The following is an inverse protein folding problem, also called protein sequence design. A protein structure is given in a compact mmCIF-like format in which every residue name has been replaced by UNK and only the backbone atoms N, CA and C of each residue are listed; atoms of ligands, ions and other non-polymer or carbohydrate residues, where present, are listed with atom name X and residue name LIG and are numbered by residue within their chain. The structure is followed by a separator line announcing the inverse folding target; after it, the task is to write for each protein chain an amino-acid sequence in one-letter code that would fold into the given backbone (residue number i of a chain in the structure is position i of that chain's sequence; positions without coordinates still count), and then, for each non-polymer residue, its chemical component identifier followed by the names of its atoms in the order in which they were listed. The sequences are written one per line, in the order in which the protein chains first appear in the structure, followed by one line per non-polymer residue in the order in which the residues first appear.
data_IF_286823245860
#
_entry.id   IF_286823245860
#
_cell.length_a   1.000
_cell.length_b   1.000
_cell.length_c   1.000
_cell.angle_alpha   90.00
_cell.angle_beta   90.00
_cell.angle_gamma   90.00
#
_symmetry.space_group_name_H-M   'P 1'
#
loop_
_entity.id
_entity.type
_entity.pdbx_description
1 polymer ?
#
# COMPACT_ATOMS: atom_id res chain seq x y z
N UNK A 1 0.20 21.38 -13.66
CA UNK A 1 0.82 22.44 -13.92
C UNK A 1 1.44 23.63 -13.44
N UNK A 2 1.93 24.21 -14.24
CA UNK A 2 2.93 25.18 -13.59
C UNK A 2 2.26 26.90 -13.91
N UNK A 3 1.54 27.30 -12.58
CA UNK A 3 0.99 28.54 -13.13
C UNK A 3 1.59 30.00 -12.53
N UNK A 4 1.98 31.00 -12.70
CA UNK A 4 2.75 32.17 -11.56
C UNK A 4 1.43 32.92 -11.28
N UNK A 5 1.47 33.19 -10.08
CA UNK A 5 0.55 34.27 -9.70
C UNK A 5 1.21 35.56 -8.86
N UNK A 6 2.28 35.51 -8.23
CA UNK A 6 3.03 36.57 -8.22
C UNK A 6 4.32 36.68 -8.64
N UNK A 7 5.29 37.97 -8.97
CA UNK A 7 6.69 37.76 -9.11
C UNK A 7 7.67 37.78 -7.63
N UNK A 8 8.56 37.01 -7.69
CA UNK A 8 9.07 36.50 -6.58
C UNK A 8 10.69 36.72 -6.52
N UNK A 9 11.46 37.68 -6.00
CA UNK A 9 12.86 37.35 -6.01
C UNK A 9 13.17 36.49 -4.83
N UNK A 10 13.97 35.77 -5.22
CA UNK A 10 14.59 34.36 -3.62
C UNK A 10 15.51 34.67 -3.22
N UNK A 11 16.12 34.80 -2.00
CA UNK A 11 17.34 34.78 -1.39
C UNK A 11 18.55 33.81 -2.09
N UNK A 12 19.88 34.02 -2.46
CA UNK A 12 21.16 33.29 -3.55
C UNK A 12 20.37 31.98 -2.77
N UNK A 13 20.38 31.14 -2.00
CA UNK A 13 20.43 29.95 -1.90
C UNK A 13 18.96 29.05 -2.21
N UNK A 14 17.95 30.10 -2.46
CA UNK A 14 16.63 29.36 -2.05
C UNK A 14 16.71 28.97 -4.04
N UNK A 15 16.97 29.17 -4.76
CA UNK A 15 16.60 28.83 -6.03
C UNK A 15 17.56 27.31 -6.47
N UNK A 16 18.43 27.08 -6.20
CA UNK A 16 18.68 25.74 -5.95
C UNK A 16 18.03 24.66 -5.00
N UNK A 17 17.58 24.71 -4.05
CA UNK A 17 16.24 23.95 -2.99
C UNK A 17 15.14 23.77 -4.39
N UNK A 18 14.86 24.65 -4.78
CA UNK A 18 13.40 25.06 -5.72
C UNK A 18 13.82 24.04 -6.52
N UNK A 19 15.04 24.29 -7.47
CA UNK A 19 15.56 23.20 -9.13
C UNK A 19 15.42 21.91 -8.22
N UNK A 20 16.26 21.36 -6.58
CA UNK A 20 16.16 20.36 -6.30
C UNK A 20 14.72 19.59 -6.30
N UNK A 21 13.76 20.20 -5.69
CA UNK A 21 12.64 19.63 -5.15
C UNK A 21 11.49 19.59 -6.85
N UNK A 22 11.95 21.01 -7.69
CA UNK A 22 11.36 20.15 -8.62
C UNK A 22 12.11 19.01 -9.78
N UNK A 23 13.13 18.60 -9.67
CA UNK A 23 13.17 17.80 -10.27
C UNK A 23 13.07 16.25 -9.39
N UNK A 24 12.97 16.15 -8.55
CA UNK A 24 12.36 15.09 -7.53
C UNK A 24 10.84 14.64 -7.57
N UNK A 25 10.43 15.95 -7.41
CA UNK A 25 8.59 16.05 -7.75
C UNK A 25 8.39 15.35 -9.00
N UNK A 26 9.26 15.71 -9.97
CA UNK A 26 8.47 15.41 -11.31
C UNK A 26 9.49 14.32 -11.72
N UNK A 27 9.97 13.24 -11.26
CA UNK A 27 10.45 11.91 -11.26
C UNK A 27 9.47 11.37 -10.34
N UNK A 28 9.01 11.52 -9.51
CA UNK A 28 7.78 11.20 -8.80
C UNK A 28 6.67 11.19 -9.77
N UNK A 29 6.38 11.96 -10.51
CA UNK A 29 5.01 12.52 -11.05
C UNK A 29 5.02 11.22 -12.22
N UNK A 30 6.42 11.67 -12.93
CA UNK A 30 6.20 10.26 -14.33
C UNK A 30 6.30 8.68 -13.39
N UNK A 31 6.21 8.40 -12.45
CA UNK A 31 5.88 7.28 -11.72
C UNK A 31 4.37 6.96 -11.53
N UNK A 32 3.72 8.01 -11.56
CA UNK A 32 2.50 8.40 -10.97
C UNK A 32 2.38 8.18 -9.48
N UNK A 33 3.41 8.89 -9.05
CA UNK A 33 3.59 9.35 -7.53
C UNK A 33 3.19 10.38 -7.11
N UNK A 34 2.02 10.82 -6.36
CA UNK A 34 1.68 12.06 -5.55
C UNK A 34 2.75 12.67 -4.39
N UNK A 35 3.59 13.31 -4.45
CA UNK A 35 4.20 13.94 -3.19
C UNK A 35 3.91 14.84 -1.77
N UNK A 36 3.43 14.12 -0.79
CA UNK A 36 3.66 15.54 -0.15
C UNK A 36 4.78 16.22 0.80
N UNK A 37 4.48 17.30 1.22
CA UNK A 37 6.03 18.03 1.26
C UNK A 37 6.58 17.61 2.87
N UNK A 38 5.79 16.76 3.51
CA UNK A 38 6.95 16.26 4.72
C UNK A 38 7.69 15.10 3.84
N UNK A 39 7.07 14.40 2.71
CA UNK A 39 7.81 13.20 2.03
C UNK A 39 8.97 14.15 1.26
N UNK A 40 8.47 15.26 0.58
CA UNK A 40 9.30 15.67 -0.28
C UNK A 40 11.22 16.61 0.32
N UNK A 41 10.37 17.00 1.89
CA UNK A 41 11.57 17.27 2.99
C UNK A 41 12.89 15.86 3.16
N UNK A 42 11.43 14.57 3.56
CA UNK A 42 12.86 13.48 4.00
C UNK A 42 13.74 13.16 2.70
N UNK A 43 12.73 13.10 1.56
CA UNK A 43 13.76 13.09 0.48
C UNK A 43 14.76 14.01 0.02
N UNK A 44 15.00 14.96 0.31
CA UNK A 44 15.90 16.06 0.67
C UNK A 44 16.51 15.87 1.46
N UNK A 45 16.44 15.49 2.84
CA UNK A 45 17.36 14.90 4.06
C UNK A 45 17.88 14.04 3.53
N UNK A 46 17.41 12.56 3.01
CA UNK A 46 17.87 11.40 2.92
C UNK A 46 19.24 11.53 1.23
N UNK A 47 18.91 12.54 1.01
CA UNK A 47 20.22 13.09 -0.13
C UNK A 47 20.97 14.18 -0.11
N UNK A 48 21.50 14.22 1.45
CA UNK A 48 22.38 15.04 1.84
C UNK A 48 21.91 17.03 1.60
N UNK A 49 20.93 16.94 0.85
CA UNK A 49 20.43 18.64 0.21
C UNK A 49 19.98 19.53 1.52
N UNK A 50 19.97 18.53 2.81
CA UNK A 50 18.76 19.51 3.62
C UNK A 50 19.15 18.74 5.23
N UNK A 51 19.06 19.41 6.23
CA UNK A 51 19.35 19.11 7.17
C UNK A 51 18.13 18.60 8.26
N UNK A 52 18.26 17.15 8.62
CA UNK A 52 16.93 16.74 9.10
C UNK A 52 16.57 17.88 10.65
N UNK A 53 16.37 19.00 10.76
CA UNK A 53 15.94 19.94 11.35
C UNK A 53 14.44 20.30 11.42
N UNK A 54 13.42 20.34 12.12
CA UNK A 54 12.16 21.18 12.28
C UNK A 54 12.05 22.46 11.85
N UNK A 55 13.14 23.51 11.63
CA UNK A 55 13.26 24.82 11.38
C UNK A 55 13.75 24.45 10.00
N UNK A 56 14.50 23.29 9.28
CA UNK A 56 14.69 23.51 7.58
C UNK A 56 13.29 22.71 7.22
N UNK A 57 12.42 21.88 7.81
CA UNK A 57 11.59 21.58 7.57
C UNK A 57 10.29 23.19 7.25
N UNK A 58 10.18 23.91 8.46
CA UNK A 58 9.41 25.12 8.38
C UNK A 58 9.69 26.10 7.17
N UNK A 59 11.26 26.08 7.14
CA UNK A 59 11.62 26.85 5.79
C UNK A 59 11.80 26.62 4.24
N UNK A 60 11.64 25.22 4.20
CA UNK A 60 11.51 24.51 2.94
C UNK A 60 9.70 24.58 2.59
N UNK A 61 8.47 24.67 3.78
CA UNK A 61 7.27 25.02 3.54
C UNK A 61 7.21 25.98 2.91
N UNK A 62 7.85 27.05 3.36
CA UNK A 62 7.75 28.53 2.96
C UNK A 62 8.17 28.78 1.79
N UNK A 63 9.46 28.24 1.32
CA UNK A 63 10.18 28.05 0.07
C UNK A 63 9.78 27.35 -0.91
N UNK A 64 8.44 26.72 -1.07
CA UNK A 64 7.80 25.38 -1.79
C UNK A 64 6.37 26.45 -1.92
N UNK A 65 5.80 27.12 -0.78
CA UNK A 65 4.91 28.18 -1.17
C UNK A 65 5.03 29.45 -1.81
N UNK A 66 5.93 29.94 -1.54
CA UNK A 66 6.67 31.10 -2.51
C UNK A 66 6.55 30.20 -4.21
N UNK A 67 7.52 29.55 -4.24
CA UNK A 67 7.84 29.00 -5.19
C UNK A 67 7.03 28.58 -6.39
N UNK A 68 5.72 27.79 -5.46
CA UNK A 68 4.31 27.75 -6.21
C UNK A 68 3.90 28.92 -6.58
N UNK A 69 3.57 29.74 -6.19
CA UNK A 69 3.42 30.87 -5.85
C UNK A 69 3.73 32.26 -7.25
N UNK A 70 5.40 31.80 -7.39
CA UNK A 70 6.35 32.06 -8.44
C UNK A 70 6.28 31.52 -10.01
N UNK A 71 5.00 30.17 -9.74
CA UNK A 71 5.23 29.28 -11.46
C UNK A 71 6.15 28.45 -11.14
N UNK A 72 7.32 28.10 -10.11
CA UNK A 72 8.53 27.63 -10.35
C UNK A 72 8.34 26.15 -10.15
N UNK A 73 7.43 25.32 -9.48
CA UNK A 73 6.92 24.54 -9.02
C UNK A 73 5.39 23.99 -9.60
N UNK A 74 5.49 22.51 -10.00
CA UNK A 74 4.07 22.72 -10.26
C UNK A 74 3.06 22.38 -8.88
N UNK A 75 1.89 22.78 -9.49
CA UNK A 75 0.53 22.31 -8.68
C UNK A 75 0.30 21.61 -8.24
N UNK A 76 0.35 20.29 -8.92
CA UNK A 76 -0.36 18.84 -9.29
C UNK A 76 1.30 18.46 -8.22
N UNK A 77 2.07 18.82 -8.57
CA UNK A 77 3.19 17.63 -7.96
C UNK A 77 3.53 17.31 -6.45
N UNK A 78 2.70 18.45 -5.89
CA UNK A 78 2.87 18.69 -4.37
C UNK A 78 1.39 18.91 -3.58
N UNK A 79 1.54 17.72 -2.90
CA UNK A 79 -0.28 17.61 -2.67
C UNK A 79 -0.12 17.56 -1.12
N UNK A 80 -1.25 18.04 -0.23
CA UNK A 80 -1.19 17.88 1.16
C UNK A 80 -2.65 17.53 0.93
N UNK A 81 -2.12 15.68 1.38
CA UNK A 81 -3.62 14.92 1.99
C UNK A 81 -3.96 14.76 3.14
N UNK A 82 -3.44 16.33 3.92
CA UNK A 82 -4.40 15.82 5.24
C UNK A 82 -5.29 16.82 5.20
N UNK A 83 -5.74 17.47 4.25
CA UNK A 83 -6.62 19.05 3.75
C UNK A 83 -7.36 18.50 2.35
N UNK A 84 -7.76 17.21 2.64
CA UNK A 84 -8.72 16.84 1.50
C UNK A 84 -9.95 17.59 1.80
N UNK A 85 -10.77 18.35 0.93
CA UNK A 85 -12.08 19.01 1.44
C UNK A 85 -12.75 18.41 1.13
N UNK A 86 -13.52 17.63 1.94
CA UNK A 86 -14.96 17.26 1.63
C UNK A 86 -16.16 18.11 0.72
N UNK A 87 -15.71 18.28 -0.36
CA UNK A 87 -16.69 18.65 -1.16
C UNK A 87 -18.03 17.43 -1.53
N UNK A 88 -19.22 17.87 -1.32
CA UNK A 88 -20.33 16.99 -1.34
C UNK A 88 -20.41 16.71 -2.90
N UNK A 89 -20.59 15.44 -3.04
CA UNK A 89 -20.10 15.02 -4.36
C UNK A 89 -21.80 15.45 -5.19
N UNK A 90 -21.69 16.30 -5.51
CA UNK A 90 -22.74 17.31 -6.33
C UNK A 90 -22.67 16.93 -8.33
N UNK A 91 -23.44 16.44 -9.00
CA UNK A 91 -23.51 16.67 -10.49
C UNK A 91 -24.40 17.28 -11.28
N UNK A 92 -24.13 17.61 -12.46
CA UNK A 92 -25.21 18.60 -12.60
C UNK A 92 -25.95 17.65 -13.54
N UNK A 93 -26.03 16.53 -13.87
CA UNK A 93 -27.19 15.95 -14.42
C UNK A 93 -26.74 14.26 -13.94
N UNK A 94 -28.17 13.61 -13.86
CA UNK A 94 -28.16 12.22 -13.28
C UNK A 94 -27.08 11.21 -14.73
N UNK A 95 -27.07 11.54 -15.65
CA UNK A 95 -25.94 11.19 -16.75
C UNK A 95 -24.63 10.95 -16.24
N UNK A 96 -23.86 12.56 -15.83
CA UNK A 96 -23.04 12.58 -15.16
C UNK A 96 -22.95 11.78 -13.60
N UNK A 97 -23.50 11.43 -13.00
CA UNK A 97 -23.44 10.30 -12.01
C UNK A 97 -23.50 9.24 -12.71
N UNK A 98 -24.08 8.58 -13.41
CA UNK A 98 -24.20 7.12 -14.53
C UNK A 98 -23.07 6.98 -14.83
N UNK A 99 -22.22 7.95 -15.38
CA UNK A 99 -21.01 7.66 -15.28
C UNK A 99 -19.85 7.56 -14.92
N UNK A 100 -19.70 7.90 -13.45
CA UNK A 100 -19.10 7.98 -12.45
C UNK A 100 -19.22 6.50 -12.18
N UNK A 101 -20.67 6.20 -11.59
CA UNK A 101 -20.93 4.60 -10.93
C UNK A 101 -20.04 4.01 -12.45
N UNK A 102 -20.45 4.45 -13.62
CA UNK A 102 -20.26 3.03 -14.40
C UNK A 102 -18.44 2.92 -14.27
N UNK A 103 -17.34 3.97 -14.49
CA UNK A 103 -16.28 4.14 -14.32
C UNK A 103 -15.85 3.57 -12.46
N UNK A 104 -16.74 3.64 -12.15
CA UNK A 104 -16.16 2.72 -10.57
C UNK A 104 -16.94 1.51 -10.28
N UNK A 105 -18.03 1.07 -11.14
CA UNK A 105 -18.28 -0.10 -11.22
C UNK A 105 -17.27 -1.60 -11.01
N UNK A 106 -17.19 -2.31 -9.82
CA UNK A 106 -16.54 -3.40 -9.93
C UNK A 106 -17.09 -4.79 -8.77
N UNK A 107 -17.28 -5.67 -9.59
CA UNK A 107 -18.04 -6.83 -9.29
C UNK A 107 -16.66 -7.75 -7.85
N UNK A 108 -17.19 -7.91 -6.70
CA UNK A 108 -16.36 -8.33 -6.05
C UNK A 108 -16.07 -9.79 -6.87
N UNK A 109 -14.53 -10.25 -7.68
CA UNK A 109 -14.35 -11.09 -8.64
C UNK A 109 -13.88 -12.47 -7.59
N UNK A 110 -13.76 -12.54 -6.62
CA UNK A 110 -13.35 -13.22 -5.45
C UNK A 110 -15.00 -14.29 -5.27
N UNK A 111 -16.79 -13.37 -5.72
CA UNK A 111 -17.27 -14.11 -5.30
C UNK A 111 -17.90 -15.77 -5.24
N UNK A 112 -17.22 -15.80 -6.63
CA UNK A 112 -17.54 -17.54 -7.23
C UNK A 112 -16.14 -18.23 -6.75
N UNK A 113 -15.46 -17.69 -6.51
CA UNK A 113 -13.55 -18.28 -5.86
C UNK A 113 -13.82 -19.69 -5.10
N UNK A 114 -13.28 -20.29 -4.91
CA UNK A 114 -13.15 -21.10 -3.53
C UNK A 114 -12.13 -20.88 -2.75
N UNK A 115 -11.57 -19.66 -2.72
CA UNK A 115 -10.26 -19.41 -1.67
C UNK A 115 -11.24 -17.72 -1.55
N UNK A 116 -10.52 -17.25 -0.53
CA UNK A 116 -11.11 -15.80 -0.42
C UNK A 116 -9.34 -15.34 0.57
N UNK A 117 -8.81 -14.73 -0.28
CA UNK A 117 -7.30 -14.33 0.06
C UNK A 117 -7.21 -13.08 0.70
N UNK A 118 -6.58 -12.71 1.65
CA UNK A 118 -5.90 -11.43 2.37
C UNK A 118 -4.37 -11.18 2.36
N UNK A 119 -3.81 -10.08 2.23
CA UNK A 119 -2.43 -9.86 2.45
C UNK A 119 -2.05 -8.86 3.66
N UNK A 120 -1.39 -9.58 4.42
CA UNK A 120 -1.11 -9.36 6.13
C UNK A 120 0.00 -8.96 5.93
N UNK A 121 0.70 -7.54 6.50
CA UNK A 121 1.97 -7.39 6.63
C UNK A 121 2.08 -7.49 8.02
N UNK A 122 3.20 -7.54 8.58
CA UNK A 122 4.15 -6.93 10.10
C UNK A 122 4.32 -5.20 10.50
N UNK A 123 4.51 -4.48 8.94
CA UNK A 123 5.30 -3.19 8.95
C UNK A 123 4.68 -2.47 8.44
N UNK A 124 3.40 -1.43 9.47
CA UNK A 124 2.81 -0.13 8.41
C UNK A 124 3.51 0.82 7.53
N UNK A 125 4.97 0.90 7.28
CA UNK A 125 5.89 1.26 6.69
C UNK A 125 5.52 0.83 4.94
N UNK A 126 4.92 -0.30 5.03
CA UNK A 126 5.65 -1.41 3.89
C UNK A 126 4.00 -1.30 3.41
N UNK A 127 2.62 -1.15 4.04
CA UNK A 127 1.69 -1.19 3.51
C UNK A 127 1.25 -0.69 2.24
N UNK A 128 1.95 0.50 1.91
CA UNK A 128 1.78 1.28 0.24
C UNK A 128 2.24 0.00 -0.69
N UNK A 129 3.14 -0.19 -0.03
CA UNK A 129 3.66 -1.70 -1.45
C UNK A 129 3.33 -2.68 -1.64
N UNK A 130 2.55 -3.19 -0.35
CA UNK A 130 2.03 -4.67 -0.40
C UNK A 130 0.27 -4.39 -1.22
N UNK A 131 0.17 -2.52 -1.24
CA UNK A 131 -1.69 -2.85 -1.51
C UNK A 131 -0.96 -2.95 -2.80
N UNK A 132 0.05 -2.32 -3.77
CA UNK A 132 0.28 -2.35 -5.11
C UNK A 132 0.50 -3.76 -5.64
N UNK A 133 0.80 -4.70 -4.60
CA UNK A 133 0.77 -5.99 -5.60
C UNK A 133 -0.97 -6.31 -4.77
N UNK A 134 -1.73 -6.39 -4.17
CA UNK A 134 -2.89 -6.84 -3.74
C UNK A 134 -3.78 -6.25 -4.36
N UNK A 135 -3.83 -4.71 -4.71
CA UNK A 135 -5.10 -3.98 -5.39
C UNK A 135 -5.12 -4.58 -6.69
N UNK A 136 -4.26 -5.38 -7.42
CA UNK A 136 -4.91 -5.64 -8.79
C UNK A 136 -6.02 -6.85 -8.78
N UNK A 137 -6.30 -7.83 -7.85
CA UNK A 137 -5.86 -9.05 -7.61
C UNK A 137 -7.77 -8.48 -6.50
N UNK A 138 -8.21 -7.56 -6.02
CA UNK A 138 -8.87 -6.90 -5.12
C UNK A 138 -9.08 -7.34 -3.90
N UNK A 139 -7.60 -7.81 -3.25
CA UNK A 139 -7.02 -8.57 -1.78
C UNK A 139 -7.02 -7.45 -1.26
N UNK A 140 -7.80 -7.39 -0.15
CA UNK A 140 -7.77 -7.20 1.82
C UNK A 140 -6.26 -6.96 1.77
N UNK A 141 -5.82 -5.68 2.54
CA UNK A 141 -4.79 -5.80 3.40
C UNK A 141 -4.69 -5.00 4.63
N UNK A 142 -3.90 -5.58 5.46
CA UNK A 142 -4.02 -5.34 6.71
C UNK A 142 -2.35 -5.31 7.15
N UNK A 143 -2.43 -4.24 7.95
CA UNK A 143 -1.10 -3.97 8.59
C UNK A 143 -1.11 -4.17 9.95
N UNK A 144 -0.30 -4.92 10.44
CA UNK A 144 -0.39 -6.15 12.05
C UNK A 144 -0.23 -5.15 12.81
N UNK A 145 1.26 -3.92 12.60
CA UNK A 145 1.78 -3.11 13.25
C UNK A 145 2.83 -3.82 14.89
N UNK A 146 3.21 -4.88 14.34
CA UNK A 146 3.31 -5.97 15.20
C UNK A 146 2.44 -7.03 15.95
N UNK A 147 2.57 -7.12 17.07
CA UNK A 147 1.19 -7.77 17.40
C UNK A 147 0.38 -7.09 17.71
N UNK A 148 -0.61 -7.95 17.19
CA UNK A 148 -2.07 -7.76 16.71
C UNK A 148 -2.90 -7.32 17.85
N UNK A 149 -4.24 -6.25 17.66
CA UNK A 149 -4.71 -6.25 19.18
C UNK A 149 -5.82 -7.46 19.09
N UNK A 150 -6.43 -7.86 20.46
CA UNK A 150 -7.34 -7.89 20.51
C UNK A 150 -8.72 -7.63 19.54
N UNK A 151 -9.04 -6.92 19.82
CA UNK A 151 -10.18 -6.29 19.07
C UNK A 151 -10.29 -6.35 17.43
N UNK A 152 -8.71 -6.45 17.27
CA UNK A 152 -8.27 -6.18 15.48
C UNK A 152 -8.59 -7.60 15.00
N UNK A 153 -7.66 -8.73 15.73
CA UNK A 153 -8.29 -10.16 15.54
C UNK A 153 -9.13 -10.71 15.64
N UNK A 154 -9.93 -9.98 16.81
CA UNK A 154 -11.66 -10.72 16.64
C UNK A 154 -12.15 -10.06 15.24
N UNK A 155 -12.14 -8.88 15.18
CA UNK A 155 -13.00 -8.58 14.06
C UNK A 155 -12.22 -9.27 12.39
N UNK A 156 -11.35 -9.72 12.49
CA UNK A 156 -10.42 -10.16 11.31
C UNK A 156 -11.53 -11.75 11.57
N UNK A 157 -11.79 -12.41 12.15
CA UNK A 157 -11.82 -13.50 12.87
C UNK A 157 -13.29 -13.62 12.16
N UNK A 158 -14.33 -12.32 12.39
CA UNK A 158 -15.50 -12.30 12.55
C UNK A 158 -15.64 -12.61 10.86
N UNK A 159 -14.97 -11.80 10.01
CA UNK A 159 -15.04 -11.36 8.72
C UNK A 159 -14.21 -12.74 8.10
N UNK A 160 -13.63 -13.26 8.47
CA UNK A 160 -12.97 -14.13 7.73
C UNK A 160 -13.90 -15.86 7.97
N UNK A 161 -14.45 -16.19 9.15
CA UNK A 161 -15.56 -16.63 9.42
C UNK A 161 -16.79 -16.49 8.47
N UNK A 162 -17.45 -15.53 8.21
CA UNK A 162 -17.84 -14.90 7.39
C UNK A 162 -17.78 -15.49 5.63
N UNK A 163 -16.43 -15.43 5.10
CA UNK A 163 -16.31 -15.64 4.36
C UNK A 163 -15.99 -17.73 4.07
N UNK A 164 -15.51 -18.09 5.30
CA UNK A 164 -16.26 -19.44 5.54
C UNK A 164 -17.62 -19.84 5.01
N UNK A 165 -18.54 -19.28 5.97
CA UNK A 165 -19.97 -19.49 5.54
C UNK A 165 -20.75 -19.00 4.23
N UNK A 166 -19.65 -18.75 3.35
CA UNK A 166 -20.04 -18.58 1.60
C UNK A 166 -19.27 -19.89 1.32
N UNK A 167 -18.94 -20.44 1.61
CA UNK A 167 -18.21 -21.83 1.35
C UNK A 167 -16.72 -21.23 0.46
N UNK A 168 -16.18 -20.57 1.12
CA UNK A 168 -14.90 -20.19 0.21
C UNK A 168 -13.71 -20.12 1.67
N UNK A 169 -12.88 -20.56 1.12
CA UNK A 169 -11.66 -21.26 2.17
C UNK A 169 -10.63 -19.65 2.50
N UNK A 170 -11.02 -19.34 3.65
CA UNK A 170 -9.94 -17.86 3.88
C UNK A 170 -8.26 -18.69 4.07
N UNK A 171 -7.99 -17.30 3.16
CA UNK A 171 -6.36 -17.59 3.32
C UNK A 171 -5.24 -16.05 3.31
N UNK A 172 -4.98 -16.38 4.61
CA UNK A 172 -3.56 -15.34 4.68
C UNK A 172 -2.45 -15.30 4.42
N UNK A 173 -1.93 -14.69 3.13
CA UNK A 173 -0.72 -14.25 2.90
C UNK A 173 -0.22 -13.45 3.83
N UNK A 174 1.14 -14.05 4.51
CA UNK A 174 1.32 -12.97 5.85
C UNK A 174 3.25 -12.78 5.25
N UNK A 175 3.50 -11.39 5.54
CA UNK A 175 4.58 -10.83 5.46
C UNK A 175 4.82 -10.53 6.76
N UNK A 176 6.62 -11.19 7.17
CA UNK A 176 7.10 -10.69 8.24
C UNK A 176 8.61 -10.69 8.49
N UNK A 177 8.92 -9.84 9.33
CA UNK A 177 10.57 -9.77 9.64
C UNK A 177 11.62 -11.56 9.64
N UNK A 178 12.46 -11.55 9.54
CA UNK A 178 12.77 -13.05 9.84
C UNK A 178 13.42 -12.34 11.24
N UNK A 179 13.20 -12.29 11.99
CA UNK A 179 13.60 -12.81 13.64
C UNK A 179 12.60 -13.03 14.61
N UNK A 180 13.17 -12.86 15.88
CA UNK A 180 12.68 -13.94 16.70
C UNK A 180 10.92 -13.36 16.81
N UNK A 181 10.60 -11.90 16.66
CA UNK A 181 9.24 -11.86 17.40
C UNK A 181 8.58 -12.10 16.22
N UNK A 182 9.01 -11.77 15.10
CA UNK A 182 8.18 -11.25 13.28
C UNK A 182 7.43 -13.71 12.81
N UNK A 183 8.88 -13.86 13.27
CA UNK A 183 8.25 -15.73 13.32
C UNK A 183 7.00 -15.59 14.16
N UNK A 184 7.09 -14.98 15.68
CA UNK A 184 6.39 -15.38 16.22
C UNK A 184 4.72 -15.21 16.65
N UNK A 185 4.75 -13.92 15.42
CA UNK A 185 3.66 -13.01 15.56
C UNK A 185 2.85 -13.99 13.81
N UNK A 186 3.80 -14.47 12.92
CA UNK A 186 2.55 -15.35 12.38
C UNK A 186 2.23 -16.46 13.32
N UNK A 187 2.35 -17.14 14.06
CA UNK A 187 2.15 -18.19 15.21
C UNK A 187 1.50 -17.53 15.80
N UNK A 188 0.98 -16.50 16.37
CA UNK A 188 0.02 -15.90 17.42
C UNK A 188 -0.95 -15.33 16.68
N UNK A 189 -1.02 -15.22 15.31
CA UNK A 189 -2.08 -14.88 14.26
C UNK A 189 -2.86 -16.44 13.68
N UNK A 190 -2.67 -17.15 14.03
CA UNK A 190 -2.59 -18.46 13.30
C UNK A 190 -3.18 -19.05 14.86
N UNK A 191 -2.81 -19.28 16.36
CA UNK A 191 -3.25 -19.36 17.23
C UNK A 191 -4.57 -19.11 17.68
N UNK A 192 -4.98 -17.75 17.39
CA UNK A 192 -6.07 -17.02 17.57
C UNK A 192 -6.84 -17.01 16.95
N UNK A 193 -6.52 -17.28 15.63
CA UNK A 193 -7.63 -17.46 14.45
C UNK A 193 -8.05 -18.55 14.71
N UNK A 194 -7.51 -19.88 14.79
CA UNK A 194 -7.63 -21.50 15.40
C UNK A 194 -8.91 -20.61 16.39
N UNK A 195 -8.38 -20.24 17.07
CA UNK A 195 -9.57 -20.11 18.88
C UNK A 195 -10.63 -19.29 17.75
N UNK A 196 -11.11 -18.53 16.97
CA UNK A 196 -12.19 -17.44 16.48
C UNK A 196 -13.17 -18.09 15.62
N UNK A 197 -12.48 -19.10 14.70
CA UNK A 197 -12.87 -19.78 13.25
C UNK A 197 -12.48 -21.25 13.87
N UNK A 198 -11.79 -21.99 13.85
CA UNK A 198 -11.53 -23.41 14.04
C UNK A 198 -10.27 -23.86 13.02
N UNK A 199 -9.55 -22.58 12.72
CA UNK A 199 -8.80 -23.19 11.63
C UNK A 199 -8.12 -22.04 10.67
N UNK A 200 -7.47 -21.91 10.20
CA UNK A 200 -7.18 -20.87 8.91
C UNK A 200 -5.62 -21.91 8.55
N UNK A 201 -5.28 -21.13 7.28
CA UNK A 201 -3.91 -21.35 6.07
C UNK A 201 -3.90 -19.63 6.44
N UNK A 202 -2.41 -19.78 7.15
CA UNK A 202 -2.29 -18.40 7.19
C UNK A 202 -0.01 -19.05 6.03
N UNK A 203 -0.30 -18.51 5.24
CA UNK A 203 0.59 -18.67 4.53
C UNK A 203 2.31 -17.34 4.54
N UNK A 204 2.80 -17.80 5.07
CA UNK A 204 4.29 -16.88 5.16
C UNK A 204 5.33 -16.93 4.06
N UNK A 205 5.02 -15.61 3.54
CA UNK A 205 5.68 -16.11 2.22
C UNK A 205 7.10 -14.73 1.92
N UNK A 206 7.06 -14.18 3.42
CA UNK A 206 8.18 -13.32 3.53
C UNK A 206 8.49 -13.20 4.90
N UNK A 207 9.62 -12.81 5.15
CA UNK A 207 10.79 -13.56 5.21
C UNK A 207 11.38 -14.72 5.26
N UNK A 208 11.76 -15.66 4.52
CA UNK A 208 11.61 -17.00 5.40
C UNK A 208 13.48 -17.74 4.56
N UNK A 209 13.66 -18.19 5.88
CA UNK A 209 15.47 -18.95 5.14
C UNK A 209 15.67 -19.16 4.07
N UNK A 210 14.96 -19.64 3.25
CA UNK A 210 15.40 -20.64 2.09
C UNK A 210 15.29 -18.67 0.90
N UNK A 211 14.61 -17.96 0.93
CA UNK A 211 14.61 -16.60 0.18
C UNK A 211 15.92 -16.25 0.48
N UNK A 212 16.32 -15.78 2.06
CA UNK A 212 17.52 -14.98 2.21
C UNK A 212 18.70 -15.59 1.77
N UNK A 213 18.72 -17.70 1.95
CA UNK A 213 20.03 -18.06 1.75
C UNK A 213 20.10 -17.77 0.14
N UNK A 214 18.88 -17.68 -0.60
CA UNK A 214 18.80 -17.38 -2.21
C UNK A 214 19.14 -15.94 -2.38
N UNK A 215 18.87 -15.34 -1.92
CA UNK A 215 18.98 -13.72 -2.09
C UNK A 215 20.60 -13.55 -1.31
N UNK A 216 21.60 -13.84 -0.70
CA UNK A 216 22.10 -13.90 0.12
C UNK A 216 22.92 -12.93 0.06
N UNK A 217 23.89 -12.33 -0.17
CA UNK A 217 24.74 -10.96 0.25
C UNK A 217 23.95 -10.33 -0.07
N UNK A 218 22.75 -10.04 -0.60
CA UNK A 218 21.67 -9.04 -1.41
C UNK A 218 20.71 -8.64 -0.06
N UNK A 219 20.86 -9.29 0.92
CA UNK A 219 20.13 -9.01 2.15
C UNK A 219 21.29 -8.91 3.38
N UNK A 220 21.69 -7.92 3.86
CA UNK A 220 22.45 -7.28 5.45
C UNK A 220 21.74 -8.44 6.01
N UNK A 221 22.63 -9.17 6.75
CA UNK A 221 21.80 -9.72 8.44
C UNK A 221 22.32 -8.39 9.26
N UNK A 222 21.19 -8.94 10.21
CA UNK A 222 21.40 -7.73 11.59
C UNK A 222 21.40 -9.05 12.49
N UNK A 223 22.19 -8.71 14.02
CA UNK A 223 21.97 -9.33 14.97
C UNK A 223 21.07 -9.77 15.57
N UNK A 224 20.61 -10.72 15.81
CA UNK A 224 18.95 -11.09 16.27
C UNK A 224 18.93 -10.47 17.95
N UNK A 225 17.82 -9.54 17.86
CA UNK A 225 17.39 -9.37 19.46
C UNK A 225 17.43 -10.15 20.85
N UNK A 226 18.88 -10.08 21.19
CA UNK A 226 18.63 -11.37 22.26
C UNK A 226 18.13 -10.69 23.30
N UNK A 227 17.45 -9.28 23.41
CA UNK A 227 16.17 -9.17 24.77
C UNK A 227 14.95 -9.31 24.56
N UNK A 228 14.61 -10.05 23.09
CA UNK A 228 13.30 -10.86 23.16
C UNK A 228 13.31 -12.18 24.08
N UNK A 229 11.99 -12.17 24.33
CA UNK A 229 11.97 -13.41 25.42
C UNK A 229 12.09 -14.43 24.22
N UNK A 230 12.06 -14.63 22.91
CA UNK A 230 11.88 -15.64 22.03
C UNK A 230 13.11 -16.22 21.30
N UNK A 231 14.02 -15.12 21.72
CA UNK A 231 15.48 -14.95 21.27
C UNK A 231 16.34 -15.98 21.07
N UNK A 232 15.85 -16.64 22.41
CA UNK A 232 16.73 -18.39 22.61
C UNK A 232 16.33 -19.45 21.87
N UNK A 233 15.14 -19.67 21.56
CA UNK A 233 14.35 -20.91 20.21
C UNK A 233 14.77 -20.10 19.12
N UNK A 234 15.03 -19.23 18.70
CA UNK A 234 14.95 -18.55 17.38
C UNK A 234 16.55 -19.01 17.19
N UNK A 235 17.49 -18.44 18.02
CA UNK A 235 19.18 -18.66 17.65
C UNK A 235 19.24 -20.27 17.64
N UNK A 236 18.81 -21.30 18.49
CA UNK A 236 18.87 -22.07 18.32
C UNK A 236 18.77 -22.88 16.80
N UNK A 237 17.39 -22.12 16.21
CA UNK A 237 17.13 -22.82 14.87
C UNK A 237 17.69 -22.15 13.51
N UNK A 238 17.79 -20.81 13.93
CA UNK A 238 18.37 -19.92 12.71
C UNK A 238 19.34 -19.15 12.70
N UNK A 239 20.12 -19.44 13.99
CA UNK A 239 21.64 -18.56 14.65
C UNK A 239 21.33 -17.17 15.08
N UNK A 240 22.31 -16.50 15.25
CA UNK A 240 22.31 -15.03 15.70
C UNK A 240 21.75 -13.71 14.52
N UNK A 241 21.38 -14.41 13.70
CA UNK A 241 21.41 -13.03 12.37
C UNK A 241 19.95 -13.34 12.23
N UNK A 242 19.28 -11.99 11.86
CA UNK A 242 17.83 -11.65 12.00
C UNK A 242 18.02 -10.83 10.65
N UNK A 243 16.69 -10.58 9.41
CA UNK A 243 16.27 -10.00 8.54
C UNK A 243 15.34 -9.36 8.52
N UNK A 244 14.92 -8.04 8.16
CA UNK A 244 14.24 -7.15 7.99
C UNK A 244 13.68 -7.34 6.26
N UNK A 245 12.12 -7.26 6.55
CA UNK A 245 11.51 -7.01 5.28
C UNK A 245 11.41 -5.94 4.43
N UNK A 246 12.31 -4.80 4.91
CA UNK A 246 12.46 -3.47 4.35
C UNK A 246 13.66 -3.35 3.83
N UNK A 247 14.55 -4.36 3.66
CA UNK A 247 15.97 -4.87 3.02
C UNK A 247 16.04 -5.32 1.34
N UNK A 248 13.77 -6.28 1.24
CA UNK A 248 13.90 -6.41 -0.35
C UNK A 248 13.25 -5.10 -0.68
N UNK A 249 14.24 -5.28 -1.77
CA UNK A 249 13.34 -4.28 -2.93
C UNK A 249 11.79 -4.28 -3.15
N UNK A 250 10.78 -3.05 -3.30
CA UNK A 250 9.48 -2.94 -3.41
C UNK A 250 8.83 -4.00 -4.79
N UNK A 251 9.73 -3.82 -6.00
CA UNK A 251 9.41 -4.59 -6.90
C UNK A 251 9.15 -6.08 -6.98
N UNK A 252 10.65 -6.74 -5.76
CA UNK A 252 10.67 -7.84 -5.08
C UNK A 252 9.49 -8.69 -4.63
N UNK A 253 8.58 -7.58 -3.38
CA UNK A 253 7.56 -7.60 -2.52
C UNK A 253 6.08 -7.79 -3.70
N UNK A 254 6.12 -6.92 -3.99
CA UNK A 254 4.92 -6.85 -5.10
C UNK A 254 4.62 -7.96 -6.15
N UNK A 255 5.96 -8.87 -6.84
CA UNK A 255 6.34 -10.03 -7.23
C UNK A 255 5.73 -11.38 -6.44
N UNK A 256 6.40 -11.24 -5.37
CA UNK A 256 6.49 -11.98 -4.47
C UNK A 256 4.83 -12.44 -3.99
N UNK A 257 3.97 -11.53 -3.60
CA UNK A 257 2.47 -11.20 -3.35
C UNK A 257 1.75 -11.69 -4.17
N UNK A 258 1.88 -11.57 -5.69
CA UNK A 258 1.34 -11.22 -6.73
C UNK A 258 1.42 -13.21 -7.12
N UNK A 259 2.52 -13.68 -7.17
CA UNK A 259 2.72 -14.76 -7.38
C UNK A 259 2.22 -15.98 -6.15
N UNK A 260 2.04 -15.12 -5.00
CA UNK A 260 1.29 -16.01 -3.66
C UNK A 260 -0.18 -16.20 -4.12
N UNK A 261 -0.51 -14.78 -4.63
CA UNK A 261 -2.20 -14.46 -4.70
C UNK A 261 -2.54 -15.70 -5.91
N UNK A 262 -2.08 -15.55 -7.31
CA UNK A 262 -2.34 -16.40 -8.05
C UNK A 262 -2.16 -18.21 -8.02
N UNK A 263 -1.47 -18.54 -7.40
CA UNK A 263 -1.80 -19.94 -6.63
C UNK A 263 -3.25 -20.25 -5.95
N UNK A 264 -4.28 -19.17 -5.36
CA UNK A 264 -5.43 -19.58 -5.04
C UNK A 264 -6.77 -18.71 -6.11
N UNK A 265 -6.10 -18.07 -7.21
CA UNK A 265 -7.11 -18.00 -8.13
C UNK A 265 -7.23 -19.07 -9.01
N UNK A 266 -8.66 -19.43 -9.38
CA UNK A 266 -9.19 -19.89 -10.38
C UNK A 266 -9.54 -19.17 -11.49
N UNK A 267 -8.03 -19.04 -12.70
CA UNK A 267 -8.83 -17.85 -13.46
C UNK A 267 -9.59 -18.30 -14.33
N UNK A 268 -10.49 -18.72 -14.73
CA UNK A 268 -11.84 -19.18 -15.54
C UNK A 268 -12.79 -18.85 -14.79
N UNK A 269 -12.93 -18.90 -13.48
CA UNK A 269 -13.96 -18.19 -12.66
C UNK A 269 -13.60 -16.57 -12.40
N UNK A 270 -12.59 -15.94 -12.65
CA UNK A 270 -11.84 -14.82 -12.45
C UNK A 270 -12.36 -14.19 -13.74
N UNK A 271 -12.12 -14.64 -14.66
CA UNK A 271 -12.17 -13.83 -15.99
C UNK A 271 -13.81 -13.69 -16.44
N UNK A 272 -14.74 -14.83 -15.99
CA UNK A 272 -15.75 -14.93 -16.12
C UNK A 272 -16.64 -13.83 -14.98
N UNK A 273 -15.93 -13.09 -13.97
CA UNK A 273 -16.05 -12.28 -13.32
C UNK A 273 -15.91 -10.85 -13.82
N UNK A 274 -14.74 -11.00 -14.19
CA UNK A 274 -13.96 -9.87 -15.31
C UNK A 274 -15.11 -9.55 -16.61
N UNK A 275 -15.66 -10.57 -17.09
CA UNK A 275 -17.07 -10.41 -18.17
C UNK A 275 -18.36 -9.96 -17.78
N UNK A 276 -18.60 -10.49 -16.99
CA UNK A 276 -19.64 -9.54 -15.75
C UNK A 276 -20.03 -8.14 -15.26
N UNK A 277 -18.22 -8.37 -14.98
CA UNK A 277 -18.38 -6.76 -14.71
C UNK A 277 -18.31 -6.09 -15.65
N UNK A 278 -17.65 -6.07 -17.24
CA UNK A 278 -17.68 -5.41 -18.20
C UNK A 278 -18.97 -4.81 -18.55
N UNK A 279 -19.79 -6.41 -18.58
CA UNK A 279 -21.21 -5.89 -18.85
C UNK A 279 -22.06 -4.91 -18.30
N UNK A 280 -22.03 -5.41 -16.68
CA UNK A 280 -22.16 -4.06 -16.04
C UNK A 280 -21.44 -2.42 -16.74
N UNK A 281 -20.74 -2.99 -16.61
CA UNK A 281 -20.19 -1.09 -17.23
C UNK A 281 -20.30 -0.77 -18.36
N UNK A 282 -20.81 -1.65 -19.82
CA UNK A 282 -21.18 -1.71 -20.54
C UNK A 282 -22.91 -1.11 -20.52
N UNK A 283 -23.66 -1.72 -19.62
CA UNK A 283 -25.13 -1.52 -19.26
C UNK A 283 -25.04 -0.24 -18.57
N UNK A 284 -24.65 0.34 -17.60
CA UNK A 284 -24.35 1.79 -17.12
C UNK A 284 -23.99 2.74 -18.28
N UNK A 285 -23.25 2.73 -18.87
CA UNK A 285 -22.62 3.43 -20.20
C UNK A 285 -23.67 3.49 -20.98
N UNK A 286 -24.66 2.54 -21.45
CA UNK A 286 -25.49 2.78 -22.28
C UNK A 286 -26.62 3.69 -21.59
N UNK A 287 -27.05 3.19 -20.48
CA UNK A 287 -27.88 3.93 -19.73
C UNK A 287 -27.63 5.55 -19.80
N UNK A 288 -26.71 6.16 -19.47
CA UNK A 288 -26.13 7.26 -19.43
C UNK A 288 -25.94 7.94 -21.00
N UNK A 289 -25.98 7.31 -21.73
CA UNK A 289 -25.91 7.93 -23.75
C UNK A 289 -26.89 7.92 -23.74
N UNK A 290 -28.14 6.90 -23.55
CA UNK A 290 -29.32 7.00 -23.83
C UNK A 290 -30.17 8.78 -23.49
N UNK A 291 -30.17 9.16 -22.41
CA UNK A 291 -31.08 10.40 -21.94
C UNK A 291 -30.16 11.52 -22.90
N UNK A 292 -28.62 11.31 -23.14
CA UNK A 292 -28.77 12.67 -24.06
C UNK A 292 -29.20 12.92 -25.00
N UNK A 293 -29.80 12.15 -25.62
CA UNK A 293 -30.43 11.81 -27.14
C UNK A 293 -31.44 12.19 -27.54
N UNK A 294 -32.99 12.82 -26.18
CA UNK A 294 -34.18 12.93 -25.99
C UNK A 294 -34.70 14.19 -25.73
N UNK A 295 -33.22 15.01 -25.89
CA UNK A 295 -33.21 16.87 -25.88
C UNK A 295 -33.71 17.25 -27.11
#
# INVERSE_FOLDING_TARGET
MKIAYEQRNFKAETPQIINRADVLLHEYAQKGYEVTLRQLYYRLVARGWLDNHMREYKRLGSIMSNARMAGLIDWNHLVDRTRNIDVPATWSTPESLLQVCANSYAVDRWATQPNRVEVWVEKDALINVIEKGAEPWQCPTFSCRGYTSQSSMWQAGERLYGYAENEQTPIIIHLGDHDPSGIDMTRDICDRLETFMGGLDVNRIALNMDQIQRLGKKLPPYPAKMTDSRARGYVLEFGYDSWELDALEPDHLTRLIREAIENYVDMDKWDEAMEREQEGIDYLQALANKEEGED
#
